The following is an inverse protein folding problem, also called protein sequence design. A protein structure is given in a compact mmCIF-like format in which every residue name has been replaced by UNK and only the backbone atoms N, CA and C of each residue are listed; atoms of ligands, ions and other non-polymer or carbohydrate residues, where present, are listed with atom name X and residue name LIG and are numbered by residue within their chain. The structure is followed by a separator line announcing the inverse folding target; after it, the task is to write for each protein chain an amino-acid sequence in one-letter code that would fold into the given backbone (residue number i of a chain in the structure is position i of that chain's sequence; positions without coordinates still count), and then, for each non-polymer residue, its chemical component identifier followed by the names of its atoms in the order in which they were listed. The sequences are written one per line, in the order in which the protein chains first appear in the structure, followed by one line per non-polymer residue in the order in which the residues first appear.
data_IF_560431599959
#
_entry.id   IF_560431599959
#
_cell.length_a   1.000
_cell.length_b   1.000
_cell.length_c   1.000
_cell.angle_alpha   90.00
_cell.angle_beta   90.00
_cell.angle_gamma   90.00
#
_symmetry.space_group_name_H-M   'P 1'
#
loop_
_entity.id
_entity.type
_entity.pdbx_description
1 polymer ?
#
# COMPACT_ATOMS: atom_id res chain seq x y z
N UNK A 1 -13.81 -5.90 12.57
CA UNK A 1 -12.40 -5.60 13.48
C UNK A 1 -13.58 -4.17 14.01
N UNK A 2 -13.42 -3.55 14.64
CA UNK A 2 -13.84 -2.31 15.38
C UNK A 2 -13.17 -1.57 14.69
N UNK A 3 -14.32 -0.43 13.32
CA UNK A 3 -13.44 0.79 13.00
C UNK A 3 -12.69 1.56 13.67
N UNK A 4 -12.91 1.98 15.14
CA UNK A 4 -12.89 2.90 15.98
C UNK A 4 -12.09 2.34 17.01
N UNK A 5 -11.02 3.38 17.84
CA UNK A 5 -10.20 3.13 19.37
C UNK A 5 -10.74 3.81 19.74
N UNK A 6 -11.82 4.27 20.09
CA UNK A 6 -12.30 5.34 21.18
C UNK A 6 -12.40 5.26 22.31
N UNK A 7 -11.86 5.49 22.76
CA UNK A 7 -12.09 5.25 24.50
C UNK A 7 -13.37 4.84 24.94
N UNK A 8 -14.61 5.55 24.33
CA UNK A 8 -15.65 5.29 24.60
C UNK A 8 -15.91 3.64 24.53
N UNK A 9 -15.36 3.21 22.93
CA UNK A 9 -15.60 1.78 22.69
C UNK A 9 -14.70 1.11 23.40
N UNK A 10 -13.49 1.54 23.91
CA UNK A 10 -12.53 0.27 24.64
C UNK A 10 -13.20 0.49 25.71
N UNK A 11 -14.11 1.40 26.39
CA UNK A 11 -14.28 1.15 27.97
C UNK A 11 -15.97 0.63 27.80
N UNK A 12 -16.67 0.20 27.06
CA UNK A 12 -17.97 -0.58 26.18
C UNK A 12 -17.57 -2.17 26.24
N UNK A 13 -16.37 -2.49 25.34
CA UNK A 13 -15.98 -3.68 24.92
C UNK A 13 -15.20 -4.67 25.51
N UNK A 14 -14.40 -3.53 26.35
CA UNK A 14 -13.28 -3.97 27.09
C UNK A 14 -13.51 -4.35 28.45
N UNK A 15 -14.18 -3.22 29.30
CA UNK A 15 -14.36 -3.03 30.50
C UNK A 15 -16.01 -3.14 31.41
N UNK A 16 -17.07 -2.95 29.72
CA UNK A 16 -17.71 -3.61 30.39
C UNK A 16 -19.16 -2.02 30.72
N UNK A 17 -17.96 -0.65 31.09
CA UNK A 17 -18.50 0.47 31.22
C UNK A 17 -18.92 1.41 30.21
N UNK A 18 -19.65 2.37 30.58
CA UNK A 18 -20.56 3.47 29.75
C UNK A 18 -19.91 4.56 30.10
N UNK A 19 -18.98 5.11 28.98
CA UNK A 19 -18.99 6.76 29.50
C UNK A 19 -19.04 7.65 28.39
N UNK A 20 -18.96 8.73 28.48
CA UNK A 20 -19.57 9.46 26.92
C UNK A 20 -18.52 10.12 26.07
N UNK A 21 -19.48 9.47 25.36
CA UNK A 21 -18.54 9.64 24.11
C UNK A 21 -17.56 11.06 23.61
N UNK A 22 -16.86 11.45 22.39
CA UNK A 22 -16.25 12.80 22.05
C UNK A 22 -17.89 13.63 21.56
N UNK A 23 -18.58 13.10 21.14
CA UNK A 23 -19.93 14.01 20.67
C UNK A 23 -21.01 14.63 21.36
N UNK A 24 -20.92 13.53 22.34
CA UNK A 24 -21.34 13.94 23.65
C UNK A 24 -21.14 15.19 24.79
N UNK A 25 -19.39 14.92 24.51
CA UNK A 25 -19.07 16.23 25.08
C UNK A 25 -18.84 17.12 24.46
N UNK A 26 -18.82 16.99 23.18
CA UNK A 26 -18.32 17.79 22.06
C UNK A 26 -19.55 18.01 21.08
N UNK A 27 -20.59 18.18 21.21
CA UNK A 27 -21.75 18.09 20.21
C UNK A 27 -21.85 18.92 19.13
N UNK A 28 -20.60 20.00 19.42
CA UNK A 28 -20.46 20.90 17.86
C UNK A 28 -19.53 21.43 17.34
N UNK A 29 -18.25 20.26 17.83
CA UNK A 29 -17.10 20.18 17.58
C UNK A 29 -16.75 18.77 16.61
N UNK A 30 -16.46 18.83 15.29
CA UNK A 30 -15.92 17.74 14.51
C UNK A 30 -14.88 17.08 15.21
N UNK A 31 -14.27 15.56 15.53
CA UNK A 31 -13.56 14.68 15.84
C UNK A 31 -12.22 14.79 15.20
N UNK A 32 -12.25 15.77 14.12
CA UNK A 32 -10.97 16.12 13.60
C UNK A 32 -10.91 17.28 13.91
N UNK A 33 -11.50 18.30 14.63
CA UNK A 33 -10.61 19.44 15.70
C UNK A 33 -10.91 19.55 16.44
N UNK A 34 -9.22 20.59 16.57
CA UNK A 34 -8.77 20.77 18.72
C UNK A 34 -10.32 21.57 19.03
N UNK A 35 -10.76 20.77 19.87
CA UNK A 35 -11.97 21.82 20.84
C UNK A 35 -11.20 23.25 21.19
N UNK A 36 -10.84 24.12 20.67
CA UNK A 36 -9.68 25.39 21.22
C UNK A 36 -11.27 26.41 22.23
N UNK A 37 -12.17 26.56 21.34
CA UNK A 37 -12.75 27.21 21.86
C UNK A 37 -14.29 26.74 22.95
N UNK A 38 -14.03 25.48 23.45
CA UNK A 38 -14.73 25.02 24.16
C UNK A 38 -14.76 25.51 25.57
N UNK A 39 -15.86 25.21 26.54
CA UNK A 39 -15.55 25.63 28.02
C UNK A 39 -14.67 24.72 28.77
N UNK A 40 -13.64 24.81 29.44
CA UNK A 40 -12.98 23.96 29.99
C UNK A 40 -12.88 23.06 31.08
N UNK A 41 -14.19 22.73 31.45
CA UNK A 41 -14.62 21.86 32.01
C UNK A 41 -14.73 20.43 30.97
N UNK A 42 -14.93 20.71 30.00
CA UNK A 42 -15.27 19.32 28.89
C UNK A 42 -14.18 19.39 28.67
N UNK A 43 -13.36 20.03 28.23
CA UNK A 43 -12.04 19.40 27.70
C UNK A 43 -11.29 18.60 29.44
N UNK A 44 -11.39 19.50 30.18
CA UNK A 44 -11.03 18.51 31.01
C UNK A 44 -11.26 16.83 31.53
N UNK A 45 -12.80 17.05 31.24
CA UNK A 45 -14.35 16.30 31.48
C UNK A 45 -13.30 14.72 29.95
N UNK A 46 -13.28 15.01 29.32
CA UNK A 46 -12.91 14.67 28.05
C UNK A 46 -11.42 14.02 28.24
N UNK A 47 -9.78 14.80 28.88
CA UNK A 47 -8.83 14.00 29.20
C UNK A 47 -8.69 13.28 29.93
N UNK A 48 -9.99 13.28 31.44
CA UNK A 48 -10.01 12.95 32.14
C UNK A 48 -10.38 11.13 32.23
N UNK A 49 -11.72 11.22 31.00
CA UNK A 49 -12.10 9.68 30.53
C UNK A 49 -11.33 8.69 29.57
N UNK A 50 -10.59 9.86 28.87
CA UNK A 50 -9.28 9.19 27.93
C UNK A 50 -8.20 8.57 28.98
N UNK A 51 -7.93 9.04 29.65
CA UNK A 51 -6.22 8.81 30.96
C UNK A 51 -7.34 7.67 31.58
N UNK A 52 -8.42 7.84 32.23
CA UNK A 52 -9.33 7.26 33.05
C UNK A 52 -9.47 5.19 32.64
N UNK A 53 -9.93 5.61 31.47
CA UNK A 53 -10.38 4.04 30.79
C UNK A 53 -8.69 3.77 29.88
N UNK A 54 -7.47 4.30 29.36
CA UNK A 54 -6.49 3.82 28.97
C UNK A 54 -5.72 3.03 29.91
N UNK A 55 -6.22 3.64 31.33
CA UNK A 55 -5.47 3.08 33.27
C UNK A 55 -5.84 1.60 32.96
N UNK A 56 -7.16 1.91 33.08
CA UNK A 56 -8.20 0.62 33.48
C UNK A 56 -8.08 -0.43 32.14
N UNK A 57 -7.97 0.00 31.21
CA UNK A 57 -8.12 -1.35 30.15
C UNK A 57 -7.22 -1.97 29.82
N UNK A 58 -5.92 -1.34 30.63
CA UNK A 58 -4.06 -2.09 29.98
C UNK A 58 -4.55 -3.71 30.71
N UNK A 59 -5.28 -3.95 31.76
CA UNK A 59 -4.80 -5.30 32.50
C UNK A 59 -5.75 -6.19 31.05
N UNK A 60 -7.24 -5.96 30.99
CA UNK A 60 -8.08 -6.49 29.91
C UNK A 60 -7.54 -7.04 28.62
N UNK A 61 -6.56 -5.77 28.25
CA UNK A 61 -6.17 -5.64 27.15
C UNK A 61 -4.68 -6.62 26.68
N UNK A 62 -4.29 -6.40 28.58
CA UNK A 62 -2.76 -7.38 28.20
C UNK A 62 -3.31 -8.83 27.85
N UNK A 63 -4.29 -8.97 29.27
CA UNK A 63 -4.79 -10.91 28.93
C UNK A 63 -5.23 -11.04 27.88
N UNK A 64 -6.55 -10.30 26.97
CA UNK A 64 -6.69 -10.06 25.49
C UNK A 64 -5.64 -10.86 24.03
N UNK A 65 -4.16 -9.79 24.39
CA UNK A 65 -3.44 -10.29 23.77
C UNK A 65 -2.59 -11.67 23.92
N UNK A 66 -2.32 -12.07 25.46
CA UNK A 66 -1.96 -13.35 25.94
C UNK A 66 -2.97 -14.14 25.29
N UNK A 67 -4.37 -14.66 25.37
CA UNK A 67 -5.46 -15.57 24.95
C UNK A 67 -4.95 -15.24 23.32
N UNK A 68 -4.89 -14.28 22.54
CA UNK A 68 -4.46 -14.57 21.21
C UNK A 68 -3.38 -14.46 20.50
N UNK A 69 -2.63 -14.88 21.47
CA UNK A 69 -0.98 -14.93 21.40
C UNK A 69 -0.36 -13.94 20.67
N UNK A 70 -0.80 -12.48 21.02
CA UNK A 70 -0.06 -11.21 20.05
C UNK A 70 0.43 -10.92 20.72
N UNK A 71 0.76 -11.03 22.46
CA UNK A 71 1.52 -10.41 23.12
C UNK A 71 2.89 -10.03 22.59
N UNK A 72 3.80 -11.00 21.83
CA UNK A 72 4.78 -11.13 22.06
C UNK A 72 5.26 -10.06 20.23
N UNK A 73 4.41 -9.76 19.98
CA UNK A 73 4.35 -9.09 18.52
C UNK A 73 4.12 -7.82 18.61
N UNK A 74 2.76 -7.48 19.79
CA UNK A 74 3.04 -6.33 20.35
C UNK A 74 4.35 -5.56 21.32
N UNK A 75 4.35 -6.55 22.11
CA UNK A 75 6.23 -5.78 22.86
C UNK A 75 6.93 -5.67 21.94
N UNK A 76 7.65 -6.65 21.24
CA UNK A 76 8.62 -6.69 20.66
C UNK A 76 8.80 -5.73 18.76
N UNK A 77 7.70 -5.77 18.40
CA UNK A 77 7.23 -4.97 17.01
C UNK A 77 6.12 -3.81 17.32
N UNK A 78 4.78 -3.76 17.58
CA UNK A 78 4.55 -2.25 17.44
C UNK A 78 4.70 -1.77 18.18
N UNK A 79 5.62 -1.75 19.77
CA UNK A 79 5.44 -0.44 20.79
C UNK A 79 7.14 0.03 20.50
N UNK A 80 7.87 -0.99 20.08
CA UNK A 80 9.27 -0.52 19.34
C UNK A 80 9.03 0.32 18.33
N UNK A 81 8.21 -0.04 17.22
CA UNK A 81 7.86 0.94 15.99
C UNK A 81 7.18 2.12 16.24
N UNK A 82 6.74 2.24 17.40
CA UNK A 82 5.76 3.54 17.78
C UNK A 82 7.14 4.66 17.79
N UNK A 83 8.14 4.55 18.35
CA UNK A 83 9.22 4.88 18.88
C UNK A 83 10.33 5.95 17.39
N UNK A 84 10.25 5.01 16.49
CA UNK A 84 10.96 5.15 14.78
C UNK A 84 9.84 5.74 14.15
N UNK A 85 8.40 5.46 14.43
CA UNK A 85 7.72 6.47 13.23
C UNK A 85 7.27 7.55 13.98
N UNK A 86 7.18 7.65 15.56
CA UNK A 86 7.72 9.16 15.90
C UNK A 86 8.62 10.45 15.68
N UNK A 87 9.84 9.46 15.28
CA UNK A 87 11.31 10.08 14.85
C UNK A 87 11.16 10.56 13.31
N UNK A 88 10.92 9.13 12.65
CA UNK A 88 10.58 9.73 11.49
C UNK A 88 9.28 10.85 11.32
N UNK A 89 8.18 11.16 11.45
CA UNK A 89 7.29 12.13 11.75
C UNK A 89 7.92 13.08 11.89
N UNK A 90 8.82 13.31 13.33
CA UNK A 90 9.30 14.75 13.58
C UNK A 90 10.72 15.16 12.52
N UNK A 91 11.47 13.91 11.94
CA UNK A 91 12.32 14.43 10.87
C UNK A 91 11.63 15.10 9.76
N UNK A 92 10.33 14.71 9.42
CA UNK A 92 9.49 14.45 8.02
C UNK A 92 10.56 14.50 6.86
N UNK A 93 10.21 15.30 5.35
CA UNK A 93 10.98 14.86 4.44
C UNK A 93 10.70 15.86 3.47
N UNK A 94 11.86 16.69 3.04
CA UNK A 94 11.40 18.14 2.33
C UNK A 94 11.37 17.92 0.70
N UNK A 95 10.72 19.11 0.84
CA UNK A 95 10.11 19.53 -0.32
C UNK A 95 10.79 20.48 -1.29
N UNK A 96 10.98 20.97 -2.55
CA UNK A 96 11.26 21.94 -3.29
C UNK A 96 10.06 22.76 -3.73
N UNK A 97 9.57 23.31 -3.03
CA UNK A 97 8.31 24.01 -3.03
C UNK A 97 8.29 24.56 -4.67
N UNK A 98 9.05 25.57 -4.88
CA UNK A 98 9.20 26.20 -6.22
C UNK A 98 9.28 25.00 -7.42
N UNK A 99 9.70 23.70 -7.45
CA UNK A 99 9.48 22.40 -8.03
C UNK A 99 7.87 21.91 -8.48
N UNK A 100 7.65 22.02 -7.02
CA UNK A 100 6.28 21.79 -7.25
C UNK A 100 5.40 22.53 -7.42
N UNK A 101 5.49 23.88 -7.50
CA UNK A 101 4.79 25.03 -8.08
C UNK A 101 5.10 24.82 -9.21
N UNK A 102 5.52 24.63 -10.35
CA UNK A 102 6.43 24.49 -11.64
C UNK A 102 6.08 23.43 -12.25
N UNK A 103 5.65 22.13 -11.36
CA UNK A 103 5.24 21.19 -11.87
C UNK A 103 3.41 21.07 -11.97
N UNK A 104 2.88 21.74 -11.56
CA UNK A 104 1.53 22.12 -11.13
C UNK A 104 0.80 23.11 -12.38
N UNK A 105 1.78 24.12 -12.50
CA UNK A 105 1.55 25.07 -13.70
C UNK A 105 1.59 24.03 -15.33
N UNK A 106 2.88 23.22 -14.97
CA UNK A 106 2.79 22.21 -16.56
C UNK A 106 1.40 21.72 -16.54
N UNK A 107 1.05 20.85 -15.78
CA UNK A 107 -0.02 20.13 -15.52
C UNK A 107 -1.32 21.29 -15.95
N UNK A 108 -1.50 22.02 -15.87
CA UNK A 108 -2.24 23.17 -15.51
C UNK A 108 -2.32 23.29 -17.13
N UNK A 109 -1.65 23.98 -17.85
CA UNK A 109 -1.16 24.30 -19.47
C UNK A 109 -1.90 22.63 -19.62
N UNK A 110 -1.26 21.39 -19.67
CA UNK A 110 -1.81 20.59 -20.63
C UNK A 110 -3.31 20.08 -19.99
N UNK A 111 -3.91 20.60 -18.62
CA UNK A 111 -5.42 20.24 -18.60
C UNK A 111 -6.27 21.54 -19.60
N UNK A 112 -5.29 22.42 -19.36
CA UNK A 112 -6.53 23.59 -20.38
C UNK A 112 -6.70 23.08 -21.78
N UNK A 113 -5.10 22.67 -22.28
CA UNK A 113 -5.13 22.38 -24.26
C UNK A 113 -6.36 21.34 -23.58
N UNK A 114 -6.01 20.18 -23.05
CA UNK A 114 -6.84 18.93 -23.35
C UNK A 114 -8.50 19.58 -23.36
N UNK A 115 -8.71 20.31 -22.57
CA UNK A 115 -10.29 20.95 -21.98
C UNK A 115 -10.95 21.41 -23.30
N UNK A 116 -9.97 22.16 -23.79
CA UNK A 116 -10.44 22.97 -25.57
C UNK A 116 -10.84 21.79 -26.25
N UNK A 117 -10.06 21.16 -26.24
CA UNK A 117 -9.74 19.63 -27.63
C UNK A 117 -11.14 19.59 -27.21
N UNK A 118 -11.55 18.79 -25.81
CA UNK A 118 -12.53 17.57 -25.29
C UNK A 118 -13.78 18.93 -25.89
N UNK A 119 -14.17 19.69 -25.90
CA UNK A 119 -15.46 20.57 -25.78
C UNK A 119 -15.17 20.92 -27.54
N UNK A 120 -14.34 21.20 -27.80
CA UNK A 120 -14.34 21.77 -29.71
C UNK A 120 -14.87 20.07 -30.29
N UNK A 121 -14.25 19.24 -29.90
CA UNK A 121 -15.04 17.80 -30.12
C UNK A 121 -15.99 16.99 -30.08
N UNK A 122 -17.18 17.83 -28.65
CA UNK A 122 -18.15 17.04 -27.92
C UNK A 122 -19.31 18.24 -28.37
N UNK A 123 -18.73 19.54 -28.79
CA UNK A 123 -19.47 20.40 -29.83
C UNK A 123 -20.15 21.30 -28.76
N UNK A 124 -20.22 21.20 -27.51
CA UNK A 124 -20.46 22.26 -26.11
C UNK A 124 -19.21 21.67 -24.95
N UNK A 125 -19.24 23.06 -24.04
CA UNK A 125 -19.15 22.97 -22.72
C UNK A 125 -19.55 22.25 -21.71
N UNK A 126 -19.56 21.31 -21.03
CA UNK A 126 -19.68 19.89 -20.08
C UNK A 126 -18.44 19.70 -18.61
N UNK A 127 -19.00 19.65 -17.75
CA UNK A 127 -17.88 18.89 -16.51
C UNK A 127 -17.49 17.53 -16.85
N UNK A 128 -16.45 17.41 -17.48
CA UNK A 128 -15.46 16.61 -18.07
C UNK A 128 -15.20 15.39 -16.75
N UNK A 129 -15.06 15.44 -15.36
CA UNK A 129 -14.89 15.34 -13.91
C UNK A 129 -16.14 14.60 -13.48
N UNK A 130 -17.25 14.93 -14.19
CA UNK A 130 -18.57 14.67 -13.78
C UNK A 130 -19.09 13.07 -14.38
N UNK A 131 -18.83 12.17 -14.02
CA UNK A 131 -19.41 11.28 -14.57
C UNK A 131 -20.53 10.64 -15.33
N UNK A 132 -21.59 11.59 -14.65
CA UNK A 132 -22.91 11.29 -15.35
C UNK A 132 -22.91 12.30 -16.41
N UNK A 133 -22.26 13.43 -16.58
CA UNK A 133 -22.22 14.55 -17.95
C UNK A 133 -21.46 13.86 -18.77
N UNK A 134 -20.30 13.13 -18.54
CA UNK A 134 -19.57 12.93 -19.53
C UNK A 134 -19.93 11.36 -19.92
N UNK A 135 -20.73 10.75 -19.04
CA UNK A 135 -20.97 9.54 -19.31
C UNK A 135 -22.50 9.62 -20.72
N UNK A 136 -23.39 10.72 -20.48
CA UNK A 136 -24.25 11.63 -21.74
C UNK A 136 -23.39 11.41 -22.89
N UNK A 137 -22.72 12.46 -22.97
CA UNK A 137 -21.99 12.85 -24.11
C UNK A 137 -21.31 11.07 -24.48
N UNK A 138 -20.55 10.71 -23.73
CA UNK A 138 -20.58 9.19 -24.88
C UNK A 138 -21.17 8.72 -25.19
N UNK A 139 -21.77 8.08 -24.80
CA UNK A 139 -22.91 7.11 -24.79
C UNK A 139 -24.59 7.65 -25.22
N UNK A 140 -24.93 8.46 -24.90
CA UNK A 140 -26.26 9.39 -25.29
C UNK A 140 -25.76 10.29 -26.61
N UNK A 141 -25.16 10.87 -26.92
CA UNK A 141 -24.93 12.09 -27.59
C UNK A 141 -24.28 11.28 -28.64
N UNK A 142 -22.84 11.01 -28.04
CA UNK A 142 -21.97 10.04 -29.35
C UNK A 142 -21.91 8.88 -29.85
N UNK A 143 -22.87 8.48 -28.98
CA UNK A 143 -23.42 6.98 -29.22
C UNK A 143 -22.29 5.64 -28.96
N UNK A 144 -21.47 6.08 -28.30
CA UNK A 144 -20.41 5.18 -28.68
C UNK A 144 -20.92 3.60 -28.13
N UNK A 145 -20.22 2.09 -27.87
CA UNK A 145 -20.65 1.11 -27.87
C UNK A 145 -20.10 1.04 -26.30
N UNK A 146 -21.07 -0.21 -25.54
CA UNK A 146 -20.05 -0.75 -24.82
C UNK A 146 -20.77 0.24 -23.46
N UNK A 147 -21.72 0.98 -23.47
CA UNK A 147 -22.13 1.89 -22.74
C UNK A 147 -23.11 1.30 -21.47
N UNK A 148 -22.61 0.69 -20.27
CA UNK A 148 -23.30 0.16 -19.43
C UNK A 148 -23.58 1.23 -18.43
N UNK A 149 -25.11 1.25 -18.23
CA UNK A 149 -26.40 1.79 -17.13
C UNK A 149 -26.20 1.51 -15.83
N UNK A 150 -25.82 2.37 -14.79
CA UNK A 150 -25.97 2.06 -13.44
C UNK A 150 -26.64 3.19 -13.06
N UNK A 151 -27.33 2.74 -11.75
CA UNK A 151 -28.46 3.33 -11.45
C UNK A 151 -28.55 4.54 -11.46
N UNK A 152 -27.09 5.57 -11.51
CA UNK A 152 -26.86 7.21 -11.21
C UNK A 152 -26.35 7.67 -12.88
N UNK A 153 -26.82 6.66 -14.06
CA UNK A 153 -26.13 6.79 -15.41
C UNK A 153 -25.45 5.76 -15.82
N UNK A 154 -24.71 6.42 -16.86
CA UNK A 154 -23.37 5.47 -17.60
C UNK A 154 -22.25 4.98 -16.77
N UNK A 155 -21.58 4.18 -16.33
CA UNK A 155 -20.62 3.71 -16.26
C UNK A 155 -19.39 4.73 -16.91
N UNK A 156 -18.41 6.03 -16.30
CA UNK A 156 -17.18 6.30 -17.02
C UNK A 156 -16.06 6.02 -16.25
N UNK A 157 -16.32 4.47 -15.64
CA UNK A 157 -15.01 3.86 -15.02
C UNK A 157 -13.50 4.17 -15.92
N UNK A 158 -12.40 3.66 -15.78
CA UNK A 158 -10.96 3.91 -16.18
C UNK A 158 -11.15 2.49 -17.13
N UNK A 159 -11.32 1.11 -16.74
CA UNK A 159 -11.62 0.01 -16.76
C UNK A 159 -12.54 0.08 -18.12
N UNK A 160 -13.80 0.93 -18.32
CA UNK A 160 -14.96 0.69 -19.58
C UNK A 160 -14.04 1.56 -20.57
N UNK A 161 -13.26 3.12 -19.98
CA UNK A 161 -13.01 4.10 -21.24
C UNK A 161 -11.62 3.09 -21.72
N UNK A 162 -10.82 2.86 -20.96
CA UNK A 162 -9.81 1.79 -21.89
C UNK A 162 -10.09 0.91 -22.88
N UNK A 163 -11.40 0.24 -22.49
CA UNK A 163 -11.66 -0.93 -23.82
C UNK A 163 -12.28 0.13 -24.90
N UNK A 164 -12.67 1.29 -24.57
CA UNK A 164 -12.79 2.40 -25.88
C UNK A 164 -11.76 2.65 -26.40
N UNK A 165 -10.44 3.05 -25.89
CA UNK A 165 -9.70 4.06 -25.88
C UNK A 165 -8.73 3.98 -27.32
N UNK A 166 -8.64 2.31 -28.20
CA UNK A 166 -7.88 1.89 -28.66
C UNK A 166 -8.65 2.42 -30.30
N UNK A 167 -10.06 2.48 -30.05
CA UNK A 167 -10.99 2.85 -31.41
C UNK A 167 -11.70 4.34 -31.58
N UNK A 168 -11.49 4.66 -30.46
CA UNK A 168 -11.99 5.92 -30.34
C UNK A 168 -11.00 7.24 -29.50
N UNK A 169 -10.28 7.95 -30.23
CA UNK A 169 -9.32 9.46 -29.94
C UNK A 169 -9.57 10.39 -28.49
N UNK A 170 -11.03 10.49 -29.33
CA UNK A 170 -11.48 11.55 -28.03
C UNK A 170 -12.22 11.12 -26.45
N UNK A 171 -11.81 9.25 -26.39
CA UNK A 171 -11.69 8.78 -25.12
C UNK A 171 -10.15 8.58 -24.42
N UNK A 172 -9.16 8.60 -25.12
CA UNK A 172 -7.27 8.74 -25.36
C UNK A 172 -7.22 10.64 -24.35
N UNK A 173 -8.29 11.39 -24.68
CA UNK A 173 -8.34 12.84 -24.33
C UNK A 173 -8.68 12.53 -22.90
N UNK A 174 -9.72 12.14 -23.10
CA UNK A 174 -10.30 12.34 -21.96
C UNK A 174 -9.41 11.15 -20.40
N UNK A 175 -9.22 10.12 -20.63
CA UNK A 175 -8.55 9.84 -20.18
C UNK A 175 -7.28 10.29 -19.66
N UNK A 176 -6.13 11.11 -21.12
CA UNK A 176 -5.13 12.05 -20.14
C UNK A 176 -6.00 13.08 -19.48
N UNK A 177 -6.71 13.81 -19.57
CA UNK A 177 -7.33 14.85 -18.78
C UNK A 177 -7.32 14.21 -17.63
N UNK A 178 -8.18 13.41 -17.30
CA UNK A 178 -8.44 12.87 -16.20
C UNK A 178 -7.37 12.52 -15.28
N UNK A 179 -6.25 11.82 -16.24
CA UNK A 179 -4.94 11.69 -15.34
C UNK A 179 -4.19 12.96 -15.02
N UNK A 180 -4.05 14.39 -15.71
CA UNK A 180 -3.61 15.07 -15.32
C UNK A 180 -3.86 15.57 -14.42
N UNK A 181 -5.48 15.95 -14.28
CA UNK A 181 -6.35 16.82 -13.63
C UNK A 181 -6.31 15.96 -12.18
N UNK A 182 -6.11 14.75 -11.34
CA UNK A 182 -5.48 13.93 -10.09
C UNK A 182 -4.22 14.44 -10.24
N UNK A 183 -3.55 13.88 -10.95
CA UNK A 183 -2.17 14.00 -10.39
C UNK A 183 -2.06 15.64 -9.80
N UNK A 184 -2.40 16.97 -10.60
CA UNK A 184 -2.55 18.23 -10.43
C UNK A 184 -3.38 18.34 -8.75
N UNK A 185 -4.69 18.11 -8.80
CA UNK A 185 -5.21 18.05 -7.91
C UNK A 185 -4.93 17.37 -6.46
N UNK A 186 -4.56 15.90 -6.61
CA UNK A 186 -4.05 15.33 -5.81
C UNK A 186 -2.49 15.71 -4.72
N UNK A 187 -1.48 15.54 -5.97
CA UNK A 187 0.10 15.65 -5.87
C UNK A 187 0.13 17.54 -5.87
N UNK A 188 0.54 17.85 -7.27
CA UNK A 188 1.07 19.27 -7.10
C UNK A 188 0.36 20.12 -5.93
N UNK A 189 -1.40 20.35 -6.04
CA UNK A 189 -1.93 21.33 -4.80
C UNK A 189 -2.25 20.76 -4.01
N UNK A 190 -2.05 19.04 -3.54
CA UNK A 190 -2.87 18.74 -2.36
C UNK A 190 -1.57 18.71 -1.24
N UNK A 191 -0.36 18.66 -2.15
CA UNK A 191 0.97 18.29 -1.16
C UNK A 191 1.18 19.61 -1.02
N UNK A 192 0.81 20.63 -1.99
CA UNK A 192 1.55 22.28 -1.38
C UNK A 192 1.10 22.32 0.35
N UNK A 193 -0.10 22.23 0.65
CA UNK A 193 -0.71 22.51 1.36
C UNK A 193 -0.22 22.39 3.08
N UNK A 194 0.90 20.99 2.76
CA UNK A 194 1.41 19.99 3.65
C UNK A 194 2.56 20.70 4.15
N UNK A 195 3.17 21.49 3.45
CA UNK A 195 4.74 21.75 3.23
C UNK A 195 5.01 23.14 4.61
N UNK A 196 5.76 22.61 5.26
CA UNK A 196 5.92 23.70 7.03
C UNK A 196 6.51 24.49 6.19
N UNK A 197 6.74 25.27 7.18
CA UNK A 197 8.13 26.34 7.35
C UNK A 197 9.16 26.27 7.23
N UNK A 198 9.97 24.85 7.62
CA UNK A 198 10.94 24.61 7.43
C UNK A 198 11.01 23.68 6.01
N UNK A 199 10.05 23.41 5.26
CA UNK A 199 10.12 23.17 3.46
C UNK A 199 10.09 21.70 4.11
N UNK A 200 9.40 20.98 4.99
CA UNK A 200 9.10 19.54 4.99
C UNK A 200 7.83 19.21 5.42
N UNK A 201 7.48 18.28 4.73
CA UNK A 201 5.50 17.71 5.29
C UNK A 201 6.14 16.65 6.19
N UNK A 202 5.57 16.74 7.06
CA UNK A 202 5.36 16.08 8.25
C UNK A 202 4.21 15.27 8.56
N UNK A 203 4.01 14.16 7.91
CA UNK A 203 2.88 13.21 7.38
C UNK A 203 2.61 12.09 8.49
N UNK A 204 1.93 12.29 8.69
CA UNK A 204 1.23 10.67 10.20
C UNK A 204 1.18 9.24 9.52
N UNK A 205 1.98 8.64 9.96
CA UNK A 205 1.99 7.46 9.77
C UNK A 205 1.01 6.34 10.53
N UNK A 206 0.21 5.29 10.38
CA UNK A 206 -0.89 5.31 11.36
C UNK A 206 -0.76 3.27 11.52
N UNK A 207 -0.52 2.86 12.35
CA UNK A 207 0.11 1.80 12.64
C UNK A 207 -1.33 0.38 12.35
N UNK A 208 -2.37 1.10 12.78
CA UNK A 208 -4.04 0.08 13.33
C UNK A 208 -4.74 0.01 12.15
N UNK A 209 -4.61 1.06 11.15
CA UNK A 209 -5.58 0.99 10.10
C UNK A 209 -5.64 0.15 9.23
N UNK A 210 -4.56 -0.39 8.36
CA UNK A 210 -4.68 -1.44 7.36
C UNK A 210 -4.85 -2.90 8.03
N UNK A 211 -6.27 -3.86 7.33
CA UNK A 211 -6.27 -5.28 8.13
C UNK A 211 -5.10 -5.99 7.81
N UNK A 212 -3.95 -5.51 7.22
CA UNK A 212 -3.01 -6.52 6.87
C UNK A 212 -1.45 -6.55 8.07
N UNK A 213 -1.81 -5.36 8.68
CA UNK A 213 -0.78 -5.20 9.32
C UNK A 213 0.44 -3.69 9.07
N UNK A 214 -0.12 -3.45 7.46
CA UNK A 214 1.00 -2.50 6.74
C UNK A 214 1.06 -1.41 7.48
N UNK A 215 1.74 -0.34 7.30
CA UNK A 215 1.98 1.13 7.83
C UNK A 215 1.32 1.82 6.78
N UNK A 216 0.13 2.73 7.35
CA UNK A 216 -0.69 3.56 6.29
C UNK A 216 -0.22 5.08 6.61
N UNK A 217 -0.36 6.01 5.62
CA UNK A 217 -0.04 7.27 5.69
C UNK A 217 -1.29 8.31 5.32
N UNK A 218 -0.98 9.25 6.23
CA UNK A 218 -1.95 10.32 6.50
C UNK A 218 -1.44 11.52 6.15
N UNK A 219 -1.97 12.69 5.65
CA UNK A 219 -1.50 13.94 6.18
C UNK A 219 -0.22 14.05 5.65
N UNK A 220 -0.18 14.64 4.50
CA UNK A 220 -0.82 13.76 3.54
C UNK A 220 -0.41 11.98 3.23
N UNK A 221 -1.63 11.22 2.09
CA UNK A 221 -0.30 9.94 1.90
C UNK A 221 0.29 10.19 0.87
N UNK A 222 2.09 9.80 1.12
CA UNK A 222 2.99 10.09 0.50
C UNK A 222 2.88 8.29 0.12
N UNK A 223 2.76 6.95 0.47
CA UNK A 223 2.76 6.22 -0.21
C UNK A 223 2.16 5.82 -1.28
N UNK A 224 0.99 6.90 -1.90
CA UNK A 224 0.12 6.46 -3.26
C UNK A 224 1.08 7.06 -4.11
N UNK A 225 1.99 7.85 -4.27
CA UNK A 225 2.44 8.76 -5.10
C UNK A 225 2.90 8.05 -6.42
N UNK A 226 2.44 8.22 -8.01
CA UNK A 226 3.03 7.19 -8.81
C UNK A 226 3.94 6.99 -8.91
N UNK A 227 4.75 5.81 -9.10
CA UNK A 227 6.07 5.49 -9.96
C UNK A 227 6.13 4.77 -10.94
N UNK A 228 4.61 4.23 -12.02
CA UNK A 228 5.16 3.55 -13.06
C UNK A 228 4.85 4.77 -14.15
N UNK A 229 4.67 5.82 -14.08
CA UNK A 229 3.79 7.02 -15.07
C UNK A 229 4.85 7.75 -15.20
N UNK A 230 5.85 8.37 -16.51
CA UNK A 230 6.63 9.45 -15.96
C UNK A 230 6.39 10.78 -16.07
N UNK A 231 4.89 10.99 -15.75
CA UNK A 231 4.63 12.43 -15.15
C UNK A 231 4.35 12.11 -13.59
N UNK A 232 4.04 11.19 -13.06
CA UNK A 232 3.66 10.69 -11.67
C UNK A 232 5.53 10.56 -11.18
N UNK A 233 6.00 10.06 -11.67
CA UNK A 233 7.52 10.22 -11.39
C UNK A 233 8.67 11.24 -11.01
N UNK A 234 8.00 12.26 -11.75
CA UNK A 234 8.27 14.04 -11.58
C UNK A 234 7.82 14.52 -10.42
N UNK A 235 7.13 13.99 -9.76
CA UNK A 235 6.32 14.28 -8.28
C UNK A 235 7.60 13.89 -7.48
N UNK A 236 7.97 12.38 -7.81
CA UNK A 236 9.19 11.95 -6.86
C UNK A 236 10.31 12.81 -6.79
N UNK A 237 10.64 13.82 -8.15
CA UNK A 237 11.84 14.68 -8.00
C UNK A 237 11.51 15.99 -7.54
N UNK A 238 10.57 16.41 -6.93
CA UNK A 238 10.11 17.49 -6.00
C UNK A 238 10.60 17.16 -4.45
N UNK A 239 10.84 15.78 -4.24
CA UNK A 239 11.30 15.67 -2.75
C UNK A 239 12.87 15.55 -2.73
N UNK A 240 13.59 16.50 -2.40
CA UNK A 240 14.73 16.85 -1.68
C UNK A 240 16.06 16.26 -0.71
N UNK A 241 16.55 15.85 -0.22
CA UNK A 241 17.61 15.90 1.01
C UNK A 241 17.54 17.23 0.77
N UNK A 242 18.03 17.54 2.36
CA UNK A 242 18.72 18.41 3.25
C UNK A 242 19.84 18.84 2.36
N UNK A 243 20.54 20.18 2.69
CA UNK A 243 21.72 20.48 2.27
C UNK A 243 22.78 19.99 2.66
N UNK A 244 24.07 18.95 2.19
CA UNK A 244 24.66 18.06 2.52
C UNK A 244 24.55 16.64 2.84
N UNK A 245 23.20 16.65 2.59
CA UNK A 245 22.87 15.23 2.69
C UNK A 245 22.88 14.67 1.23
N UNK A 246 22.18 13.38 1.36
CA UNK A 246 21.34 12.81 0.11
C UNK A 246 20.20 11.61 0.60
N UNK A 247 19.48 11.28 -0.32
CA UNK A 247 18.62 10.30 0.08
C UNK A 247 19.54 8.89 -0.37
N UNK A 248 19.24 8.01 0.67
CA UNK A 248 19.51 6.63 -0.01
C UNK A 248 18.16 5.88 0.62
N UNK A 249 17.89 4.90 -1.03
CA UNK A 249 16.21 3.93 -0.84
C UNK A 249 17.27 2.75 -0.83
N UNK A 250 16.39 1.98 0.47
CA UNK A 250 16.60 0.41 0.00
C UNK A 250 14.99 -0.33 -0.14
N UNK A 251 14.97 -1.18 -0.59
CA UNK A 251 13.56 -1.49 -1.40
C UNK A 251 13.87 -2.93 -1.21
N UNK A 252 12.81 -4.07 -0.72
CA UNK A 252 12.88 -6.02 -0.70
C UNK A 252 12.55 -6.17 -1.98
N UNK A 253 13.60 -7.03 -2.72
CA UNK A 253 13.40 -7.65 -3.62
C UNK A 253 12.07 -8.63 -3.72
N UNK A 254 11.11 -8.68 -4.20
CA UNK A 254 9.75 -9.77 -3.90
C UNK A 254 9.91 -10.02 -2.70
N UNK A 255 9.65 -9.32 -1.74
CA UNK A 255 9.09 -9.81 -0.69
C UNK A 255 8.15 -10.71 -0.67
N UNK A 256 7.00 -10.30 -0.91
CA UNK A 256 5.98 -11.70 -0.70
C UNK A 256 5.87 -12.73 -1.28
N UNK A 257 6.60 -12.97 -2.56
CA UNK A 257 6.93 -14.29 -3.47
C UNK A 257 8.51 -14.77 -2.61
N UNK A 258 9.24 -14.44 -1.77
CA UNK A 258 10.22 -14.53 -0.71
C UNK A 258 9.30 -15.81 0.11
N UNK A 259 8.49 -14.86 0.71
CA UNK A 259 7.81 -15.23 1.72
C UNK A 259 6.58 -16.18 1.55
N UNK A 260 6.40 -16.52 0.23
CA UNK A 260 5.79 -17.99 0.06
C UNK A 260 6.38 -18.88 -0.09
N UNK A 261 7.81 -18.47 -0.96
CA UNK A 261 8.77 -19.54 -0.93
C UNK A 261 8.17 -20.15 0.27
N UNK A 262 9.17 -19.50 1.48
CA UNK A 262 9.45 -19.78 2.87
C UNK A 262 8.21 -20.81 3.32
N UNK A 263 6.91 -19.88 3.36
CA UNK A 263 5.78 -20.54 3.78
C UNK A 263 5.19 -21.76 3.50
N UNK A 264 5.69 -22.23 2.04
CA UNK A 264 4.79 -22.89 1.37
C UNK A 264 5.82 -24.31 1.28
N UNK A 265 7.38 -23.87 1.66
CA UNK A 265 8.43 -25.22 1.34
C UNK A 265 8.06 -25.87 0.33
N UNK A 266 7.85 -25.12 -1.00
CA UNK A 266 7.82 -25.71 -2.17
C UNK A 266 9.30 -25.45 -2.50
N UNK A 267 10.01 -26.97 -2.91
CA UNK A 267 11.61 -26.99 -3.43
C UNK A 267 11.83 -26.31 -4.19
N UNK A 268 10.85 -26.34 -5.43
CA UNK A 268 11.18 -25.70 -7.11
C UNK A 268 11.32 -23.96 -6.75
N UNK A 269 10.60 -23.40 -6.16
CA UNK A 269 10.61 -21.60 -6.10
C UNK A 269 11.22 -21.50 -5.01
N UNK A 270 11.83 -22.34 -3.80
CA UNK A 270 13.34 -22.10 -2.80
C UNK A 270 14.40 -22.22 -3.99
N UNK A 271 14.44 -23.49 -4.74
CA UNK A 271 15.71 -23.44 -5.41
C UNK A 271 15.70 -22.18 -6.48
N UNK A 272 14.77 -22.32 -7.25
CA UNK A 272 15.12 -20.90 -8.01
C UNK A 272 15.01 -19.47 -7.77
N UNK A 273 15.26 -19.48 -6.31
CA UNK A 273 15.54 -18.37 -5.33
C UNK A 273 17.40 -18.14 -5.31
N UNK A 274 17.62 -19.31 -4.70
CA UNK A 274 18.23 -19.74 -3.90
C UNK A 274 19.74 -20.00 -5.52
N UNK A 275 19.30 -20.36 -6.83
CA UNK A 275 19.99 -20.52 -7.93
C UNK A 275 19.82 -19.49 -9.02
N UNK A 276 18.60 -18.81 -9.21
CA UNK A 276 18.29 -18.08 -10.39
C UNK A 276 18.26 -16.51 -9.95
N UNK A 277 18.41 -15.57 -11.02
CA UNK A 277 18.82 -13.95 -10.25
C UNK A 277 17.44 -13.78 -10.97
N UNK A 278 16.37 -14.63 -11.52
CA UNK A 278 15.10 -13.64 -12.29
C UNK A 278 14.25 -14.79 -11.67
N UNK A 279 13.35 -14.85 -11.15
CA UNK A 279 12.49 -16.10 -10.52
C UNK A 279 11.19 -15.69 -11.89
N UNK A 280 11.29 -14.86 -12.45
CA UNK A 280 9.67 -14.57 -13.18
C UNK A 280 10.46 -15.56 -14.61
N UNK A 281 11.48 -15.52 -15.30
CA UNK A 281 11.93 -16.09 -16.43
C UNK A 281 12.31 -17.53 -15.41
N UNK A 282 12.43 -17.84 -14.25
CA UNK A 282 12.40 -19.08 -13.87
C UNK A 282 11.33 -19.86 -13.66
N UNK A 283 10.58 -19.35 -13.63
CA UNK A 283 8.45 -19.29 -13.96
C UNK A 283 8.24 -19.76 -14.88
N UNK A 284 8.56 -18.84 -16.06
CA UNK A 284 8.59 -18.93 -17.40
C UNK A 284 8.75 -20.35 -17.86
N UNK A 285 9.80 -20.28 -17.85
CA UNK A 285 10.57 -21.74 -18.26
C UNK A 285 9.77 -22.80 -17.64
N UNK A 286 9.42 -23.34 -16.49
CA UNK A 286 8.87 -24.10 -16.03
C UNK A 286 7.28 -24.27 -16.52
N UNK A 287 6.49 -23.44 -16.74
CA UNK A 287 5.29 -23.04 -17.26
C UNK A 287 4.70 -23.26 -18.27
N UNK A 288 5.69 -22.18 -19.27
CA UNK A 288 5.97 -22.53 -20.96
C UNK A 288 6.31 -24.08 -21.36
N UNK A 289 7.53 -24.63 -20.34
CA UNK A 289 8.37 -26.03 -20.92
C UNK A 289 9.04 -25.55 -21.67
N UNK A 290 9.77 -24.43 -21.60
CA UNK A 290 10.77 -23.61 -22.57
C UNK A 290 12.60 -23.59 -21.64
N UNK A 291 13.57 -24.02 -22.14
CA UNK A 291 14.90 -23.63 -21.49
C UNK A 291 14.67 -22.44 -21.27
N UNK A 292 15.62 -21.86 -20.08
CA UNK A 292 15.59 -20.25 -19.51
C UNK A 292 16.18 -19.53 -20.18
N UNK A 293 17.32 -20.08 -21.04
CA UNK A 293 17.70 -19.11 -22.15
C UNK A 293 16.98 -18.83 -23.34
N UNK A 294 15.70 -19.74 -23.42
CA UNK A 294 14.95 -19.66 -24.53
C UNK A 294 13.61 -18.65 -24.29
N UNK A 295 13.53 -18.25 -22.65
CA UNK A 295 12.35 -17.65 -22.63
C UNK A 295 12.16 -16.04 -23.56
N UNK A 296 11.43 -15.85 -23.50
CA UNK A 296 10.52 -14.58 -24.22
C UNK A 296 10.34 -13.88 -23.50
N UNK A 297 10.27 -12.30 -23.81
CA UNK A 297 10.10 -11.10 -22.61
C UNK A 297 8.40 -10.95 -22.80
N UNK A 298 7.46 -11.83 -23.34
CA UNK A 298 6.37 -11.60 -23.31
C UNK A 298 6.62 -13.16 -22.34
N UNK A 299 6.69 -13.66 -22.56
CA UNK A 299 6.65 -14.95 -21.43
C UNK A 299 6.84 -15.00 -20.24
N UNK A 300 7.79 -14.53 -20.10
CA UNK A 300 8.12 -13.87 -18.90
C UNK A 300 7.47 -12.66 -18.08
N UNK A 301 6.85 -11.52 -18.68
CA UNK A 301 5.74 -10.69 -18.36
C UNK A 301 4.39 -11.66 -18.01
N UNK A 302 4.24 -12.28 -18.82
CA UNK A 302 2.80 -13.30 -18.42
C UNK A 302 3.02 -13.94 -17.22
N UNK A 303 4.47 -14.86 -16.84
CA UNK A 303 4.60 -15.20 -15.76
C UNK A 303 4.80 -14.69 -13.91
N UNK A 304 5.44 -13.56 -14.22
CA UNK A 304 5.27 -12.27 -13.26
C UNK A 304 3.68 -11.96 -12.91
N UNK A 305 2.90 -11.76 -14.46
CA UNK A 305 1.46 -11.58 -13.70
C UNK A 305 0.79 -12.69 -13.16
N UNK A 306 1.18 -13.89 -13.39
CA UNK A 306 0.76 -15.60 -12.91
C UNK A 306 1.84 -15.09 -11.52
N UNK A 307 2.70 -14.73 -11.11
CA UNK A 307 3.33 -14.99 -9.69
C UNK A 307 2.72 -13.81 -9.12
N UNK A 308 2.15 -12.82 -9.31
CA UNK A 308 1.83 -12.10 -8.64
C UNK A 308 0.44 -12.60 -7.74
N UNK A 309 -0.53 -12.62 -9.28
CA UNK A 309 -1.85 -13.19 -9.50
C UNK A 309 -1.75 -14.31 -8.25
N UNK A 310 -1.31 -15.19 -8.19
CA UNK A 310 -0.94 -16.30 -6.65
C UNK A 310 -0.67 -15.98 -5.50
N UNK A 311 -0.81 -14.95 -5.75
CA UNK A 311 -0.35 -14.52 -4.03
C UNK A 311 -1.61 -13.81 -3.50
N UNK A 312 -1.92 -13.06 -4.72
CA UNK A 312 -3.29 -12.11 -4.49
C UNK A 312 -4.69 -13.13 -4.63
N UNK A 313 -4.70 -14.45 -4.89
CA UNK A 313 -5.34 -15.80 -5.01
C UNK A 313 -6.40 -15.02 -6.33
N UNK A 314 -5.68 -14.66 -7.83
CA UNK A 314 -6.49 -14.63 -8.52
C UNK A 314 -7.16 -15.53 -9.19
N UNK A 315 -8.42 -15.05 -10.17
CA UNK A 315 -9.06 -15.99 -10.60
C UNK A 315 -8.25 -16.20 -12.08
N UNK A 316 -9.13 -17.33 -12.72
CA UNK A 316 -8.70 -17.45 -14.44
C UNK A 316 -9.52 -16.07 -15.48
N UNK A 317 -10.38 -15.84 -14.87
CA UNK A 317 -11.16 -14.26 -15.39
C UNK A 317 -10.40 -13.18 -15.21
N UNK A 318 -10.15 -12.85 -13.69
CA UNK A 318 -8.85 -11.80 -13.47
C UNK A 318 -7.68 -12.10 -14.10
N UNK A 319 -7.05 -13.04 -14.34
CA UNK A 319 -5.80 -13.45 -14.76
C UNK A 319 -5.69 -12.91 -16.82
N UNK A 320 -7.44 -14.05 -16.92
CA UNK A 320 -7.05 -13.36 -18.25
C UNK A 320 -7.88 -11.82 -18.91
N UNK A 321 -7.97 -11.27 -18.13
CA UNK A 321 -8.02 -9.48 -18.09
C UNK A 321 -6.57 -8.55 -17.73
N UNK A 322 -6.48 -9.03 -17.08
CA UNK A 322 -5.10 -8.58 -17.18
C UNK A 322 -3.54 -9.12 -18.55
N UNK A 323 -3.82 -10.15 -18.81
CA UNK A 323 -3.28 -10.86 -19.96
C UNK A 323 -3.42 -10.59 -21.17
N UNK A 324 -4.62 -10.24 -21.04
CA UNK A 324 -5.75 -10.43 -22.52
C UNK A 324 -5.70 -11.30 -23.40
N UNK A 325 -5.46 -12.54 -22.66
CA UNK A 325 -5.95 -13.78 -23.59
C UNK A 325 -7.28 -14.32 -22.59
N UNK A 326 -7.17 -15.50 -23.80
CA UNK A 326 -8.58 -16.28 -22.92
C UNK A 326 -8.89 -17.03 -21.95
N UNK A 327 -10.09 -16.84 -21.24
CA UNK A 327 -10.31 -17.54 -20.02
C UNK A 327 -10.10 -18.91 -19.87
N UNK A 328 -9.71 -19.63 -20.80
CA UNK A 328 -9.32 -21.03 -20.94
C UNK A 328 -8.12 -21.26 -20.91
N UNK A 329 -6.97 -20.17 -21.75
CA UNK A 329 -5.86 -19.84 -21.61
C UNK A 329 -5.27 -19.69 -19.81
N UNK A 330 -6.17 -18.62 -19.45
CA UNK A 330 -5.91 -18.16 -17.71
C UNK A 330 -5.84 -19.46 -16.83
N UNK A 331 -6.98 -20.06 -17.33
CA UNK A 331 -6.85 -21.34 -16.63
C UNK A 331 -6.08 -22.28 -16.75
N UNK A 332 -5.22 -22.55 -17.60
CA UNK A 332 -4.43 -23.71 -18.12
C UNK A 332 -2.99 -23.33 -17.73
N UNK A 333 -2.80 -21.79 -17.13
CA UNK A 333 -1.57 -20.99 -16.97
C UNK A 333 -1.52 -21.29 -15.35
N UNK A 334 -2.90 -21.12 -14.72
CA UNK A 334 -2.82 -21.52 -13.24
C UNK A 334 -2.58 -22.89 -12.99
N UNK A 335 -3.36 -23.91 -13.71
CA UNK A 335 -2.67 -25.18 -13.66
C UNK A 335 -1.54 -25.58 -13.75
N UNK A 336 -0.50 -25.11 -14.99
CA UNK A 336 0.16 -25.55 -15.07
C UNK A 336 1.50 -24.81 -14.10
N UNK A 337 1.03 -24.00 -13.39
CA UNK A 337 1.77 -22.77 -12.35
C UNK A 337 1.52 -24.13 -11.28
N UNK A 338 0.60 -24.36 -10.87
CA UNK A 338 0.91 -25.56 -9.57
C UNK A 338 0.94 -26.84 -9.58
N UNK A 339 1.18 -27.11 -10.97
CA UNK A 339 1.87 -28.69 -11.30
C UNK A 339 3.27 -28.20 -11.12
N UNK A 340 3.81 -27.13 -11.17
CA UNK A 340 5.30 -26.77 -11.43
C UNK A 340 5.58 -26.57 -9.49
N UNK A 341 4.56 -25.69 -9.18
CA UNK A 341 4.83 -25.54 -7.55
C UNK A 341 3.58 -26.57 -7.19
N UNK A 342 3.90 -27.30 -6.53
CA UNK A 342 2.54 -28.13 -5.54
C UNK A 342 2.59 -27.57 -4.29
N UNK A 343 3.93 -27.10 -3.77
CA UNK A 343 3.96 -27.42 -2.34
C UNK A 343 3.08 -25.82 -1.83
N UNK A 344 3.36 -24.42 -2.98
CA UNK A 344 2.27 -23.40 -3.26
C UNK A 344 0.80 -24.13 -2.90
N UNK A 345 0.46 -24.96 -3.65
CA UNK A 345 -1.35 -25.41 -4.04
C UNK A 345 -1.73 -25.76 -2.73
N UNK A 346 -0.44 -26.47 -2.18
CA UNK A 346 -0.86 -26.94 -0.70
C UNK A 346 -0.85 -25.93 0.39
N UNK A 347 0.12 -25.51 0.20
CA UNK A 347 -0.17 -24.42 1.40
C UNK A 347 -1.03 -23.46 0.81
N UNK A 348 -1.42 -22.90 0.17
CA UNK A 348 -2.90 -22.27 -0.12
C UNK A 348 -4.22 -22.74 0.34
N UNK A 349 -4.46 -24.07 -0.27
CA UNK A 349 -5.75 -24.84 0.62
C UNK A 349 -5.60 -24.82 1.94
N UNK A 350 -4.73 -25.15 2.51
CA UNK A 350 -4.32 -25.34 3.90
C UNK A 350 -5.02 -23.93 5.06
N UNK A 351 -3.98 -23.02 4.37
CA UNK A 351 -4.47 -21.71 4.51
C UNK A 351 -5.62 -21.52 4.64
N UNK A 352 -6.79 -21.58 3.75
CA UNK A 352 -8.13 -21.34 3.45
C UNK A 352 -8.77 -22.33 4.56
N UNK A 353 -8.57 -23.90 4.67
CA UNK A 353 -9.09 -24.45 5.01
C UNK A 353 -8.64 -24.56 6.73
N UNK A 354 -7.77 -23.48 7.38
CA UNK A 354 -7.12 -23.52 8.64
C UNK A 354 -8.02 -22.21 8.90
N UNK A 355 -8.24 -21.29 7.98
CA UNK A 355 -8.53 -20.04 8.50
C UNK A 355 -10.08 -20.08 8.59
N UNK A 356 -10.66 -21.13 7.78
CA UNK A 356 -11.96 -21.73 8.50
C UNK A 356 -12.55 -22.35 9.28
N UNK A 357 -11.70 -23.07 10.04
CA UNK A 357 -11.68 -23.68 11.30
C UNK A 357 -11.60 -22.53 12.53
N UNK A 358 -10.61 -21.91 12.63
CA UNK A 358 -10.00 -20.80 13.34
C UNK A 358 -10.83 -19.46 13.25
N UNK A 359 -11.19 -18.88 12.52
CA UNK A 359 -12.28 -17.47 12.34
C UNK A 359 -11.07 -16.93 11.43
N UNK A 360 -9.88 -17.09 11.89
CA UNK A 360 -8.66 -15.92 11.21
C UNK A 360 -7.91 -16.50 10.57
N UNK A 361 -6.65 -15.90 9.86
CA UNK A 361 -5.57 -16.17 9.91
C UNK A 361 -4.53 -15.93 10.45
N UNK A 362 -2.80 -16.07 10.54
CA UNK A 362 -2.00 -15.70 10.93
C UNK A 362 -0.76 -15.77 10.35
N UNK A 363 -0.14 -14.75 10.59
CA UNK A 363 1.09 -14.38 9.78
C UNK A 363 2.13 -14.77 10.06
N UNK A 364 3.83 -15.14 10.23
CA UNK A 364 4.78 -16.01 10.52
C UNK A 364 4.92 -15.36 11.94
N UNK A 365 4.84 -13.76 12.24
CA UNK A 365 5.06 -13.35 13.39
C UNK A 365 3.98 -13.79 14.51
N UNK A 366 3.14 -13.70 14.29
CA UNK A 366 1.72 -14.11 15.09
C UNK A 366 0.56 -13.40 14.78
N UNK A 367 1.02 -12.48 13.91
CA UNK A 367 -0.10 -11.41 13.98
C UNK A 367 -1.75 -11.89 13.62
N UNK A 368 -2.98 -11.85 13.78
CA UNK A 368 -4.29 -12.15 13.70
C UNK A 368 -4.83 -11.57 12.89
N UNK A 369 -5.66 -11.74 11.85
CA UNK A 369 -6.43 -10.93 10.90
C UNK A 369 -7.63 -11.90 11.26
N UNK A 370 -8.94 -11.68 11.86
CA UNK A 370 -10.13 -12.29 11.56
C UNK A 370 -10.90 -12.40 10.46
N UNK A 371 -11.54 -12.99 9.62
CA UNK A 371 -11.84 -12.86 8.59
C UNK A 371 -13.21 -13.48 9.06
N UNK A 372 -14.16 -12.89 9.15
CA UNK A 372 -15.89 -13.22 9.36
C UNK A 372 -16.95 -13.53 7.66
N UNK A 373 -16.17 -13.08 6.53
CA UNK A 373 -16.62 -13.34 5.85
C UNK A 373 -16.64 -14.82 5.22
N UNK A 374 -15.62 -15.67 6.04
CA UNK A 374 -15.83 -17.32 5.11
C UNK A 374 -16.72 -17.61 5.99
N UNK A 375 -17.44 -17.28 7.22
CA UNK A 375 -18.89 -17.25 7.45
C UNK A 375 -19.90 -16.68 6.63
N UNK A 376 -19.89 -16.49 5.79
CA UNK A 376 -21.00 -15.31 4.99
C UNK A 376 -22.13 -16.08 4.48
N UNK A 377 -23.14 -16.03 4.40
CA UNK A 377 -24.06 -16.58 3.49
C UNK A 377 -24.22 -16.01 2.03
N UNK A 378 -23.46 -15.37 1.93
CA UNK A 378 -23.05 -14.66 0.58
C UNK A 378 -22.16 -15.20 0.22
N UNK A 379 -22.17 -15.91 -1.32
CA UNK A 379 -21.12 -16.67 -1.25
C UNK A 379 -20.07 -16.06 -2.26
N UNK A 380 -20.32 -14.47 -2.58
CA UNK A 380 -18.96 -13.19 -3.15
C UNK A 380 -18.42 -13.21 -1.79
N UNK A 381 -18.96 -13.24 -1.18
CA UNK A 381 -18.23 -13.06 0.60
C UNK A 381 -17.14 -13.65 1.03
N UNK A 382 -18.10 -14.92 0.28
CA UNK A 382 -16.99 -16.46 1.04
C UNK A 382 -16.05 -16.79 0.30
N UNK A 383 -15.89 -16.36 -0.90
CA UNK A 383 -14.97 -16.18 -1.97
C UNK A 383 -13.72 -15.32 -1.56
N UNK A 384 -14.74 -13.88 -1.08
CA UNK A 384 -13.39 -13.52 -1.16
C UNK A 384 -12.64 -13.39 0.52
N UNK A 385 -13.09 -13.98 1.40
CA UNK A 385 -12.99 -14.29 2.89
C UNK A 385 -11.41 -15.54 2.23
N UNK A 386 -11.99 -16.12 1.28
CA UNK A 386 -11.07 -17.24 0.72
C UNK A 386 -9.85 -16.32 0.80
N UNK A 387 -9.86 -15.75 -0.24
CA UNK A 387 -8.82 -14.98 -1.03
C UNK A 387 -8.01 -14.11 0.13
N UNK A 388 -8.85 -13.66 0.90
CA UNK A 388 -8.10 -12.78 2.50
C UNK A 388 -7.62 -14.39 3.00
N UNK A 389 -7.71 -15.54 3.20
CA UNK A 389 -7.25 -16.41 3.93
C UNK A 389 -5.39 -16.63 3.20
N UNK A 390 -6.19 -16.72 2.39
CA UNK A 390 -4.68 -17.40 1.24
C UNK A 390 -3.86 -15.92 1.08
N UNK A 391 -4.02 -14.71 1.30
CA UNK A 391 -2.72 -13.49 1.17
C UNK A 391 -2.56 -12.65 2.52
N UNK A 392 -3.79 -12.87 3.41
CA UNK A 392 -3.07 -11.82 4.59
C UNK A 392 -1.74 -12.75 5.60
N UNK A 393 -1.95 -13.96 5.30
CA UNK A 393 -0.32 -14.58 6.02
C UNK A 393 0.79 -13.81 5.65
N UNK A 394 1.11 -14.06 3.66
CA UNK A 394 1.84 -13.74 2.90
C UNK A 394 2.09 -11.79 3.19
N UNK A 395 1.47 -11.57 2.78
CA UNK A 395 1.34 -9.65 2.99
C UNK A 395 1.15 -9.06 4.53
N UNK A 396 1.07 -9.89 5.41
CA UNK A 396 0.93 -9.63 6.71
C UNK A 396 2.41 -9.99 7.40
N UNK A 397 3.45 -11.17 7.08
CA UNK A 397 4.26 -11.15 7.22
C UNK A 397 5.15 -10.19 6.71
N UNK A 398 4.62 -10.06 5.30
CA UNK A 398 6.43 -8.55 4.85
C UNK A 398 5.97 -7.51 5.85
N UNK A 399 5.01 -7.10 6.11
CA UNK A 399 4.42 -5.75 6.71
C UNK A 399 5.42 -6.09 8.26
N UNK A 400 5.05 -7.38 8.60
CA UNK A 400 6.00 -7.85 10.47
C UNK A 400 7.69 -7.43 9.69
N UNK A 401 8.51 -7.98 8.86
CA UNK A 401 9.58 -7.93 8.44
C UNK A 401 9.76 -6.79 8.59
N UNK A 402 9.31 -5.81 7.62
CA UNK A 402 9.51 -4.34 7.44
C UNK A 402 9.54 -3.86 8.51
N UNK A 403 8.22 -3.50 9.46
CA UNK A 403 8.76 -3.34 10.77
C UNK A 403 9.76 -3.33 11.51
N UNK A 404 10.27 -4.45 11.93
CA UNK A 404 11.18 -5.29 12.51
C UNK A 404 12.69 -4.17 11.77
N UNK A 405 12.66 -4.60 10.45
CA UNK A 405 13.64 -3.65 9.80
C UNK A 405 13.70 -1.93 10.04
N UNK A 406 12.34 -1.22 10.44
CA UNK A 406 12.51 -0.12 10.67
C UNK A 406 12.90 -0.04 11.91
N UNK A 407 13.12 -1.02 13.15
CA UNK A 407 13.33 -0.67 14.12
C UNK A 407 15.13 -0.57 14.77
N UNK A 408 15.39 -1.77 13.78
CA UNK A 408 16.34 -2.41 13.86
C UNK A 408 17.52 -1.47 12.97
N UNK A 409 17.17 -0.83 12.25
CA UNK A 409 17.57 0.58 11.67
C UNK A 409 17.63 1.74 12.31
N UNK A 410 16.55 1.93 12.93
CA UNK A 410 16.61 3.53 13.53
C UNK A 410 17.04 3.13 14.53
N UNK A 411 17.15 1.82 15.67
CA UNK A 411 17.62 1.55 16.72
C UNK A 411 19.85 1.32 16.39
N UNK A 412 19.80 1.18 15.39
CA UNK A 412 21.46 1.43 14.73
C UNK A 412 22.11 2.36 14.18
N UNK A 413 21.08 3.05 13.88
CA UNK A 413 21.61 4.95 13.39
C UNK A 413 21.63 5.97 14.85
N UNK A 414 21.10 5.56 15.73
CA UNK A 414 21.02 6.05 17.18
C UNK A 414 21.82 5.39 17.79
N UNK A 415 22.28 4.24 17.92
CA UNK A 415 23.85 3.38 18.85
C UNK A 415 24.86 3.91 18.14
N UNK A 416 24.65 4.15 17.00
CA UNK A 416 26.38 4.63 16.28
C UNK A 416 26.16 6.44 16.33
N UNK A 417 25.40 6.90 16.77
CA UNK A 417 25.29 8.60 16.85
C UNK A 417 25.41 9.31 15.52
N UNK A 418 24.28 8.58 14.79
CA UNK A 418 24.37 9.21 13.06
C UNK A 418 23.25 10.32 13.34
N UNK A 419 23.57 11.06 12.54
CA UNK A 419 22.70 12.11 12.17
C UNK A 419 22.05 12.19 11.14
N UNK A 420 21.80 10.93 10.57
CA UNK A 420 20.63 10.51 9.26
C UNK A 420 19.60 9.88 9.85
N UNK A 421 18.47 9.85 9.29
CA UNK A 421 17.35 9.34 9.59
C UNK A 421 16.15 9.00 8.67
N UNK A 422 15.58 8.01 9.31
CA UNK A 422 14.20 7.57 7.95
C UNK A 422 13.40 8.77 8.04
N UNK A 423 13.15 8.97 6.70
CA UNK A 423 11.96 10.02 6.74
C UNK A 423 10.70 9.42 5.86
N UNK A 424 10.93 8.26 5.06
CA UNK A 424 9.92 7.61 4.97
C UNK A 424 9.47 6.16 4.69
N UNK A 425 8.89 5.66 5.01
CA UNK A 425 8.32 4.06 4.71
C UNK A 425 7.07 4.29 3.62
N UNK A 426 7.36 3.74 2.47
CA UNK A 426 6.41 2.93 1.29
C UNK A 426 6.43 1.61 0.99
N UNK A 427 5.53 0.79 1.26
CA UNK A 427 5.22 -0.49 0.93
C UNK A 427 6.47 -1.27 1.39
N UNK A 428 7.40 -1.68 0.32
CA UNK A 428 8.84 -2.66 1.19
C UNK A 428 10.05 -1.96 1.08
N UNK A 429 9.72 -0.48 0.71
CA UNK A 429 10.90 0.63 0.85
C UNK A 429 11.06 1.13 1.82
N UNK A 430 12.53 1.50 2.38
CA UNK A 430 12.68 2.81 3.09
C UNK A 430 13.74 3.51 2.92
N UNK A 431 13.35 5.19 2.99
CA UNK A 431 13.95 6.15 2.20
C UNK A 431 14.62 6.71 3.47
N UNK A 432 15.73 6.82 3.66
CA UNK A 432 16.51 7.82 4.69
C UNK A 432 17.57 8.83 4.01
N UNK A 433 17.15 9.87 4.93
CA UNK A 433 18.04 11.60 4.57
C UNK A 433 19.61 11.13 4.98
N UNK A 434 20.65 10.95 4.57
CA UNK A 434 21.87 10.64 4.79
C UNK A 434 22.69 12.02 4.57
N UNK A 435 23.53 11.99 5.67
CA UNK A 435 24.33 13.18 5.63
C UNK A 435 25.89 12.80 4.68
N UNK A 436 26.37 13.14 4.21
CA UNK A 436 27.51 12.69 2.91
C UNK A 436 28.56 11.96 3.45
N UNK A 437 28.77 12.07 4.34
CA UNK A 437 30.04 11.56 5.17
C UNK A 437 29.64 10.25 5.67
N UNK A 438 28.22 9.73 5.84
CA UNK A 438 27.32 8.96 6.82
C UNK A 438 27.29 7.48 5.82
N UNK A 439 27.35 8.25 4.78
CA UNK A 439 26.58 7.44 3.48
C UNK A 439 26.61 6.21 3.58
N UNK A 440 28.00 5.75 3.40
CA UNK A 440 28.62 4.30 3.33
C UNK A 440 28.08 3.40 4.40
N UNK A 441 28.13 4.16 5.64
CA UNK A 441 27.98 3.40 6.62
C UNK A 441 26.41 2.90 6.93
N UNK A 442 25.32 4.20 6.57
CA UNK A 442 23.90 4.08 6.23
C UNK A 442 23.43 2.91 5.38
N UNK A 443 24.25 2.88 4.13
CA UNK A 443 24.07 1.80 3.13
C UNK A 443 24.08 0.45 3.74
N UNK A 444 25.31 0.33 5.02
CA UNK A 444 25.55 -1.22 4.78
C UNK A 444 24.27 -1.31 6.31
N UNK A 445 24.31 -0.47 7.41
CA UNK A 445 23.01 -0.45 8.25
C UNK A 445 21.57 -0.68 7.54
N UNK A 446 21.13 -0.12 6.20
CA UNK A 446 20.04 -0.67 5.78
C UNK A 446 20.14 -2.01 5.56
N UNK A 447 21.03 -2.42 4.56
CA UNK A 447 21.37 -3.38 3.71
C UNK A 447 21.17 -4.63 4.73
N UNK A 448 22.33 -4.55 5.52
CA UNK A 448 22.12 -5.85 6.80
C UNK A 448 21.14 -6.06 7.78
N UNK A 449 19.86 -4.69 8.00
CA UNK A 449 19.14 -4.90 9.03
C UNK A 449 17.93 -5.43 8.28
N UNK A 450 17.60 -5.11 6.86
CA UNK A 450 16.74 -5.45 6.04
C UNK A 450 16.93 -6.92 6.01
N UNK A 451 17.98 -6.81 5.25
CA UNK A 451 17.87 -8.98 5.01
C UNK A 451 18.36 -9.92 6.02
N UNK A 452 18.58 -9.41 7.46
CA UNK A 452 18.76 -9.87 8.47
C UNK A 452 17.30 -9.85 9.57
N UNK A 453 16.28 -9.00 8.78
CA UNK A 453 14.94 -8.92 9.79
C UNK A 453 14.30 -10.15 9.72
N UNK A 454 14.22 -11.23 9.09
CA UNK A 454 14.13 -12.65 9.14
C UNK A 454 14.79 -13.45 8.62
N UNK A 455 14.78 -14.86 9.05
CA UNK A 455 15.30 -16.33 8.52
C UNK A 455 14.81 -16.35 7.56
N UNK A 456 14.41 -16.68 6.49
CA UNK A 456 13.53 -17.29 5.67
C UNK A 456 13.97 -18.65 5.01
N UNK A 457 14.01 -19.32 3.92
CA UNK A 457 14.36 -20.36 3.59
C UNK A 457 15.17 -20.26 1.74
N UNK A 458 15.08 -19.08 1.61
CA UNK A 458 15.86 -17.85 0.84
C UNK A 458 16.20 -16.96 1.38
N UNK A 459 17.22 -16.19 0.75
CA UNK A 459 17.61 -15.06 0.86
C UNK A 459 16.24 -13.74 1.18
N UNK A 460 16.93 -12.36 1.92
CA UNK A 460 15.75 -11.24 1.58
C UNK A 460 16.92 -10.27 1.02
N UNK A 461 16.74 -9.99 0.07
CA UNK A 461 17.86 -9.38 -1.37
C UNK A 461 17.04 -8.12 -0.98
N UNK A 462 17.88 -6.98 -0.85
CA UNK A 462 17.38 -5.75 -0.55
C UNK A 462 18.45 -4.48 -1.78
N UNK A 463 17.65 -4.20 -2.83
CA UNK A 463 18.40 -2.81 -3.73
C UNK A 463 18.69 -1.79 -2.34
N UNK A 464 19.58 -1.37 -2.95
CA UNK A 464 19.84 0.14 -2.35
C UNK A 464 20.65 1.00 -3.10
N UNK A 465 20.25 2.02 -3.66
CA UNK A 465 20.33 3.48 -4.51
C UNK A 465 20.41 4.34 -3.72
N UNK A 466 21.15 5.38 -4.22
CA UNK A 466 21.37 6.41 -3.81
C UNK A 466 21.02 7.90 -4.41
N UNK A 467 20.73 8.92 -4.32
CA UNK A 467 19.84 9.83 -5.08
C UNK A 467 19.81 11.21 -4.37
N UNK A 468 19.89 11.91 -4.99
CA UNK A 468 19.67 14.06 -4.88
C UNK A 468 18.29 14.22 -5.05
N UNK A 469 17.43 13.35 -5.27
CA UNK A 469 15.81 13.29 -5.01
C UNK A 469 15.46 12.18 -4.99
N UNK A 470 14.07 12.13 -4.43
CA UNK A 470 13.34 10.71 -4.60
C UNK A 470 13.10 9.70 -5.53
N UNK A 471 12.79 10.09 -6.84
CA UNK A 471 13.24 9.35 -7.91
C UNK A 471 14.73 8.69 -8.72
N UNK A 472 15.52 9.25 -8.37
CA UNK A 472 16.83 8.86 -8.38
C UNK A 472 17.33 8.19 -7.60
N UNK A 473 16.86 8.10 -6.40
CA UNK A 473 17.34 7.09 -5.31
C UNK A 473 16.33 6.00 -5.70
N UNK A 474 15.12 5.88 -5.98
CA UNK A 474 14.34 4.53 -6.26
C UNK A 474 15.01 4.00 -8.23
#
# INVERSE_FOLDING_TARGET
MQNTYDYDDIAREYLGMNVPAFDEIFPKTKKSETPSDEIPENILKYACYNAYVAYKAKDALTEKLKETEMLDIYNNVEIPLTYALYDMEQAGIMVAGDKLKEYGERLKTGIDALEKDIFAEAGHEFNINSPKQLGEILFGEMQLPGGKKTKTGYSTSASVLEKLEPDYPFVSKILEYRQLAKLKSTYADGLAVYIGEDNRIHGKFNQTITATGRISSTEPNLQNIPVRMPLGREIRKVFIPKEGCVFIDADYSQIELRILAHMSDDKNLIDAYNHSKDIHAATASLVFHVPLEEVTKEQRSNAKAVNFGIVYGISSFGLSNDLSISRKEAEQYIKDYFISYPGIKNYLDNSVKEAKEKGYSVTMFGRRRPIPELTSGNFMQRQFGERVAMNSPIQGSAADIMKIAMINVAKELKEKDLKSKIVLQVHDELLIEAYENEVEQVKDILKCNMEQAAHLNVPLDVDVQVGNNWDEAH
#
